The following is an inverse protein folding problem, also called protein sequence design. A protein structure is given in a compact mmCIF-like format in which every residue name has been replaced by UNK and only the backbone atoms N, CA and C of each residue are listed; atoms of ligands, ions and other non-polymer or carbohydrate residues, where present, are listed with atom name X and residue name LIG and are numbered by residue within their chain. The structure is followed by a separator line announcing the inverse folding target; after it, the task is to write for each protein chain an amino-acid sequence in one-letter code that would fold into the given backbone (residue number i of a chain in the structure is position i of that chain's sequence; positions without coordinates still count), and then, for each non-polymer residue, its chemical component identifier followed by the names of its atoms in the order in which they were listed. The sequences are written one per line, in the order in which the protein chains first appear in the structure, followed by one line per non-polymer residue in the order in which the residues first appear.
data_IF_435837972781
#
_entry.id   IF_435837972781
#
_cell.length_a   1.000
_cell.length_b   1.000
_cell.length_c   1.000
_cell.angle_alpha   90.00
_cell.angle_beta   90.00
_cell.angle_gamma   90.00
#
_symmetry.space_group_name_H-M   'P 1'
#
loop_
_entity.id
_entity.type
_entity.pdbx_description
1 polymer ?
#
# COMPACT_ATOMS: atom_id res chain seq x y z
N UNK A 1 -21.58 0.04 -4.64
CA UNK A 1 -20.76 1.33 -4.34
C UNK A 1 -18.88 0.46 -4.06
N UNK A 2 -18.27 0.41 -4.84
CA UNK A 2 -16.81 -0.06 -5.76
C UNK A 2 -15.54 1.26 -4.64
N UNK A 3 -15.87 1.08 -3.63
CA UNK A 3 -14.52 1.93 -3.20
C UNK A 3 -13.47 1.30 -3.20
N UNK A 4 -12.83 2.55 -4.44
CA UNK A 4 -10.91 2.27 -5.01
C UNK A 4 -10.29 3.27 -3.81
N UNK A 5 -10.02 2.30 -3.09
CA UNK A 5 -9.38 2.95 -1.96
C UNK A 5 -7.73 3.31 -2.08
N UNK A 6 -7.28 4.35 -3.08
CA UNK A 6 -5.93 4.44 -3.97
C UNK A 6 -5.12 5.11 -2.56
N UNK A 7 -4.64 4.25 -1.53
CA UNK A 7 -3.46 4.77 -0.57
C UNK A 7 -1.96 4.87 -1.86
N UNK A 8 -1.98 6.55 -1.78
CA UNK A 8 -1.37 6.90 -2.90
C UNK A 8 0.36 6.82 -2.23
N UNK A 9 1.14 5.68 -2.56
CA UNK A 9 2.56 5.41 -2.17
C UNK A 9 3.13 5.14 -3.74
N UNK A 10 4.22 5.95 -3.99
CA UNK A 10 4.91 6.44 -5.01
C UNK A 10 4.61 5.59 -6.09
N UNK A 11 3.93 5.91 -7.37
CA UNK A 11 4.20 4.94 -8.97
C UNK A 11 2.63 5.64 -9.15
N UNK A 12 2.67 6.75 -10.08
CA UNK A 12 1.58 7.28 -11.18
C UNK A 12 2.49 8.31 -12.14
N UNK A 13 2.70 7.67 -13.48
CA UNK A 13 1.84 8.44 -14.13
C UNK A 13 1.82 7.05 -15.58
N UNK A 14 0.59 7.16 -16.20
CA UNK A 14 0.21 6.32 -17.41
C UNK A 14 -0.66 7.21 -18.19
N UNK A 15 -0.11 6.97 -19.58
CA UNK A 15 -0.87 6.91 -20.90
C UNK A 15 0.05 6.69 -22.00
N UNK A 16 0.20 5.95 -22.66
CA UNK A 16 -0.87 6.30 -23.97
C UNK A 16 -0.89 6.95 -25.05
N UNK A 17 -0.51 6.76 -26.49
CA UNK A 17 -0.54 5.66 -27.10
C UNK A 17 0.00 6.49 -28.70
N UNK A 18 0.13 5.47 -29.67
CA UNK A 18 -0.55 4.31 -29.97
C UNK A 18 0.35 4.00 -32.01
N UNK A 19 0.07 2.85 -32.25
CA UNK A 19 0.00 1.86 -33.62
C UNK A 19 1.11 1.86 -34.59
N UNK A 20 1.77 1.03 -34.49
CA UNK A 20 1.43 0.32 -35.53
C UNK A 20 2.85 0.46 -37.41
N UNK A 21 3.70 -0.58 -37.41
CA UNK A 21 3.47 -0.57 -38.79
C UNK A 21 4.04 -2.40 -38.55
N UNK A 22 3.17 -3.25 -39.56
CA UNK A 22 3.62 -4.60 -40.05
C UNK A 22 4.27 -4.56 -40.56
N UNK A 23 5.86 -6.01 -40.79
CA UNK A 23 6.30 -5.97 -42.21
C UNK A 23 6.30 -7.72 -41.76
N UNK A 24 6.02 -8.49 -43.20
CA UNK A 24 6.03 -9.70 -43.26
C UNK A 24 6.97 -10.35 -43.56
N UNK A 25 7.31 -11.57 -43.56
CA UNK A 25 9.02 -12.00 -43.23
C UNK A 25 9.15 -13.22 -43.51
N UNK A 26 9.00 -14.48 -44.13
CA UNK A 26 8.58 -15.54 -44.10
C UNK A 26 10.08 -16.80 -44.31
N UNK A 27 10.52 -16.92 -43.30
CA UNK A 27 12.25 -17.62 -43.22
C UNK A 27 12.13 -18.99 -42.23
N UNK A 28 11.84 -20.22 -42.90
CA UNK A 28 11.35 -21.46 -42.12
C UNK A 28 13.15 -21.77 -41.53
N UNK A 29 13.39 -21.65 -40.26
CA UNK A 29 14.73 -22.33 -39.77
C UNK A 29 14.11 -22.47 -38.23
N UNK A 30 14.72 -24.16 -38.41
CA UNK A 30 14.37 -25.16 -37.69
C UNK A 30 15.07 -24.75 -36.18
N UNK A 31 13.39 -24.91 -35.11
CA UNK A 31 13.47 -24.42 -33.67
C UNK A 31 14.47 -25.66 -32.67
N UNK A 32 16.04 -25.17 -33.11
CA UNK A 32 16.14 -25.64 -31.72
C UNK A 32 15.53 -25.34 -30.35
N UNK A 33 14.80 -26.57 -29.81
CA UNK A 33 14.29 -26.10 -28.58
C UNK A 33 14.99 -25.97 -27.53
N UNK A 34 15.85 -23.94 -26.89
CA UNK A 34 16.39 -23.83 -26.55
C UNK A 34 15.62 -24.10 -24.67
N UNK A 35 15.76 -25.05 -24.22
CA UNK A 35 15.34 -25.00 -22.64
C UNK A 35 15.90 -23.60 -22.48
N UNK A 36 14.69 -23.12 -21.61
CA UNK A 36 14.20 -21.69 -20.91
C UNK A 36 15.07 -21.73 -19.79
N UNK A 37 16.68 -21.47 -19.70
CA UNK A 37 16.89 -20.73 -18.72
C UNK A 37 16.73 -19.42 -18.09
N UNK A 38 15.45 -19.81 -17.05
CA UNK A 38 14.85 -18.62 -16.71
C UNK A 38 15.62 -18.22 -15.29
N UNK A 39 16.53 -17.99 -15.48
CA UNK A 39 17.59 -17.14 -14.02
C UNK A 39 16.49 -16.01 -14.35
N UNK A 40 15.84 -15.76 -13.68
CA UNK A 40 14.67 -14.25 -13.47
C UNK A 40 15.03 -13.34 -12.36
N UNK A 41 16.34 -12.77 -13.04
CA UNK A 41 16.88 -12.06 -12.54
C UNK A 41 16.20 -10.68 -11.90
N UNK A 42 15.04 -10.95 -11.41
CA UNK A 42 13.88 -9.63 -11.09
C UNK A 42 14.83 -8.96 -10.03
N UNK A 43 14.58 -7.71 -10.12
CA UNK A 43 15.77 -6.78 -9.13
C UNK A 43 14.60 -7.27 -7.42
N UNK A 44 15.23 -7.37 -6.31
CA UNK A 44 15.47 -8.04 -4.97
C UNK A 44 15.92 -7.14 -3.93
N UNK A 45 14.79 -6.04 -3.38
CA UNK A 45 15.36 -4.85 -2.42
C UNK A 45 15.09 -5.44 -0.98
N UNK A 46 15.63 -5.20 -0.14
CA UNK A 46 15.81 -5.33 1.42
C UNK A 46 14.88 -3.93 1.92
N UNK A 47 14.42 -3.93 3.12
CA UNK A 47 13.92 -2.91 3.53
C UNK A 47 14.58 -1.76 3.71
N UNK A 48 14.05 -0.75 4.01
CA UNK A 48 14.91 0.74 3.75
C UNK A 48 15.46 0.75 5.31
N UNK A 49 16.75 1.36 5.19
CA UNK A 49 17.54 1.59 6.45
C UNK A 49 17.45 3.30 6.61
N UNK A 50 16.86 3.27 7.77
CA UNK A 50 16.81 5.10 8.01
C UNK A 50 17.60 5.57 9.12
N UNK A 51 18.03 6.67 8.79
CA UNK A 51 19.00 7.16 10.24
C UNK A 51 17.91 8.34 10.50
N UNK A 52 18.64 8.92 12.13
CA UNK A 52 17.62 10.03 12.70
C UNK A 52 18.27 11.19 12.00
N UNK A 53 17.50 12.24 11.69
CA UNK A 53 17.59 13.14 11.36
C UNK A 53 17.45 13.00 9.16
N UNK A 54 17.27 11.86 8.63
CA UNK A 54 16.54 12.02 7.31
C UNK A 54 15.50 12.35 7.01
N UNK A 55 14.98 13.30 6.14
CA UNK A 55 14.02 13.87 5.94
C UNK A 55 13.96 14.42 4.00
N UNK A 56 12.25 14.05 4.58
CA UNK A 56 12.27 14.37 3.09
C UNK A 56 10.62 15.21 2.87
N UNK A 57 10.43 15.55 1.81
CA UNK A 57 8.89 16.26 1.50
C UNK A 57 8.35 15.45 0.47
N UNK A 58 7.02 14.97 0.58
CA UNK A 58 6.45 14.54 -0.60
C UNK A 58 4.99 15.23 -0.77
N UNK A 59 3.58 15.28 -2.06
CA UNK A 59 2.77 16.11 -2.49
C UNK A 59 1.69 14.54 -1.80
N UNK A 60 0.93 14.56 -1.13
CA UNK A 60 0.15 14.14 -0.45
C UNK A 60 -1.18 14.20 -1.15
N UNK A 61 -1.58 13.63 -1.92
CA UNK A 61 -3.04 14.01 -2.91
C UNK A 61 -3.51 12.89 -3.70
N UNK A 62 -5.37 12.48 -4.04
CA UNK A 62 -5.71 11.89 -5.08
C UNK A 62 -4.95 12.54 -6.27
N UNK A 63 -4.75 11.75 -7.40
CA UNK A 63 -3.86 11.83 -8.76
C UNK A 63 -5.18 12.37 -9.64
N UNK A 64 -5.83 12.67 -9.47
CA UNK A 64 -7.23 13.25 -9.87
C UNK A 64 -7.82 14.73 -9.01
N UNK A 65 -6.94 15.28 -8.17
CA UNK A 65 -6.86 16.20 -7.69
C UNK A 65 -6.19 17.09 -8.31
N UNK A 66 -6.04 18.72 -8.12
CA UNK A 66 -5.33 19.43 -8.71
C UNK A 66 -4.52 20.21 -7.65
N UNK A 67 -5.16 19.75 -6.54
CA UNK A 67 -4.17 20.00 -5.15
C UNK A 67 -3.95 19.20 -4.21
N UNK A 68 -2.49 18.96 -4.10
CA UNK A 68 -2.39 18.08 -2.85
C UNK A 68 -1.48 18.92 -1.90
N UNK A 69 -1.37 17.83 -0.71
CA UNK A 69 -1.02 18.58 0.40
C UNK A 69 0.65 18.13 0.53
N UNK A 70 0.94 19.35 1.02
CA UNK A 70 3.00 19.02 1.14
C UNK A 70 2.86 18.16 2.55
N UNK A 71 3.63 17.22 2.43
CA UNK A 71 3.78 16.51 3.80
C UNK A 71 5.57 17.03 3.51
N UNK A 72 5.89 16.71 4.84
CA UNK A 72 7.10 16.93 5.28
C UNK A 72 7.80 15.99 6.31
N UNK A 73 8.38 15.21 6.42
CA UNK A 73 8.27 13.84 7.34
C UNK A 73 10.06 14.36 7.45
N UNK A 74 10.51 14.04 8.91
CA UNK A 74 11.85 13.85 9.43
C UNK A 74 12.21 12.38 10.67
N UNK A 75 12.74 11.83 10.83
CA UNK A 75 12.80 10.99 11.25
C UNK A 75 13.26 11.55 12.72
N UNK A 76 12.65 10.88 13.69
CA UNK A 76 13.18 11.19 14.69
C UNK A 76 13.51 10.77 16.11
N UNK A 77 12.89 9.11 15.88
CA UNK A 77 12.80 7.93 16.39
C UNK A 77 13.27 6.90 15.63
N UNK A 78 14.58 5.42 16.18
CA UNK A 78 14.53 4.24 15.46
C UNK A 78 14.84 3.32 16.42
N UNK A 79 14.37 2.54 16.17
CA UNK A 79 14.10 0.96 17.12
C UNK A 79 14.24 -0.43 16.07
N UNK A 80 14.30 -1.41 17.08
CA UNK A 80 14.91 -2.56 16.17
C UNK A 80 12.90 -2.49 15.68
N UNK A 81 12.28 -2.40 16.19
CA UNK A 81 10.86 -2.71 15.81
C UNK A 81 10.33 -1.99 15.43
N UNK A 82 10.45 -0.45 15.46
CA UNK A 82 9.93 0.60 15.19
C UNK A 82 10.79 1.79 14.77
N UNK A 83 10.40 2.81 13.58
CA UNK A 83 10.31 3.80 13.45
C UNK A 83 9.16 4.96 13.44
N UNK A 84 9.47 6.04 14.09
CA UNK A 84 8.91 7.52 14.12
C UNK A 84 9.25 8.44 13.39
N UNK A 85 8.50 9.03 12.71
CA UNK A 85 8.46 10.28 11.60
C UNK A 85 8.07 11.39 12.55
N UNK A 86 8.52 12.70 13.17
CA UNK A 86 7.86 13.77 12.69
C UNK A 86 7.57 14.04 11.76
N UNK A 87 6.25 14.95 11.44
CA UNK A 87 5.36 14.52 10.06
C UNK A 87 4.37 15.87 10.31
N UNK A 88 4.85 17.13 9.63
CA UNK A 88 3.67 18.19 9.25
C UNK A 88 3.19 18.27 7.75
N UNK A 89 2.37 19.00 7.82
CA UNK A 89 1.05 18.97 6.79
C UNK A 89 1.00 20.47 6.41
N UNK A 90 1.43 20.96 5.37
CA UNK A 90 1.66 22.19 5.29
C UNK A 90 1.82 23.33 5.97
N UNK A 91 3.12 22.83 6.30
CA UNK A 91 3.71 23.99 7.90
C UNK A 91 3.12 24.29 8.87
N UNK A 92 2.13 23.47 8.91
CA UNK A 92 1.07 23.20 10.09
C UNK A 92 2.33 22.68 11.38
N UNK A 93 1.84 22.19 12.43
CA UNK A 93 1.93 21.75 14.15
C UNK A 93 2.30 20.45 13.86
N UNK A 94 3.57 19.69 13.85
CA UNK A 94 4.05 18.38 13.76
C UNK A 94 3.20 17.71 14.43
N UNK A 95 3.68 16.24 14.04
CA UNK A 95 2.50 15.07 14.60
C UNK A 95 3.70 13.96 14.08
N UNK A 96 3.31 12.82 15.53
CA UNK A 96 3.76 11.25 15.13
C UNK A 96 3.66 10.76 14.33
N UNK A 97 4.35 10.31 13.30
CA UNK A 97 3.08 8.72 12.63
C UNK A 97 4.69 7.80 13.01
N UNK A 98 4.70 6.58 12.99
CA UNK A 98 4.93 5.66 13.55
C UNK A 98 4.96 4.25 12.12
N UNK A 99 6.06 3.59 12.25
CA UNK A 99 5.86 2.35 11.12
C UNK A 99 6.51 1.33 11.89
N UNK A 100 6.47 0.36 11.31
CA UNK A 100 6.80 -1.19 11.94
C UNK A 100 8.78 -1.13 11.37
N UNK A 101 9.31 -2.16 11.89
CA UNK A 101 10.19 -2.41 10.59
C UNK A 101 10.29 -3.20 9.27
N UNK A 102 9.42 -2.85 8.74
CA UNK A 102 9.05 -3.56 7.11
C UNK A 102 8.41 -2.08 6.17
N UNK A 103 8.47 -1.20 7.44
CA UNK A 103 7.87 0.48 6.71
C UNK A 103 6.56 0.69 6.73
N UNK A 104 5.68 -0.47 7.31
CA UNK A 104 4.09 -0.47 7.68
C UNK A 104 3.49 0.58 8.56
N UNK A 105 2.97 1.79 8.31
CA UNK A 105 2.34 2.50 8.99
C UNK A 105 1.14 1.90 10.37
N UNK A 106 2.04 2.41 11.47
CA UNK A 106 1.42 1.21 12.63
C UNK A 106 0.22 2.24 13.61
N UNK A 107 0.91 4.00 13.42
CA UNK A 107 -0.02 4.56 14.11
C UNK A 107 0.42 6.43 13.33
N UNK A 108 -0.78 6.57 12.97
CA UNK A 108 -0.54 8.42 12.52
C UNK A 108 -1.60 9.27 13.49
N UNK A 109 -1.34 10.17 13.97
CA UNK A 109 -2.14 10.98 15.02
C UNK A 109 -2.51 10.01 16.05
N UNK A 110 -3.89 10.40 16.02
CA UNK A 110 -5.50 10.08 16.63
C UNK A 110 -5.58 8.08 15.97
N UNK A 111 -5.38 7.64 15.14
CA UNK A 111 -5.43 6.80 14.64
C UNK A 111 -4.41 5.71 14.49
N UNK A 112 -4.35 4.18 14.62
CA UNK A 112 -3.83 3.57 14.73
C UNK A 112 -4.45 2.06 14.16
N UNK A 113 -3.45 1.24 13.67
CA UNK A 113 -3.61 -0.73 12.86
C UNK A 113 -3.06 -1.29 13.11
N UNK A 114 -3.05 -2.16 13.75
CA UNK A 114 -3.20 -3.35 14.69
C UNK A 114 -2.79 -4.62 13.68
N UNK A 115 -1.82 -5.25 13.53
CA UNK A 115 -0.63 -5.15 13.56
C UNK A 115 0.02 -3.81 12.83
N UNK A 116 -0.17 -3.25 11.98
CA UNK A 116 0.35 -2.77 10.71
C UNK A 116 -0.28 -2.90 9.69
N UNK A 117 -0.56 -1.77 9.24
CA UNK A 117 -1.22 -1.37 7.06
C UNK A 117 -0.67 -2.73 6.41
N UNK A 118 0.34 -2.92 6.47
CA UNK A 118 0.59 -4.55 5.68
C UNK A 118 0.47 -4.04 4.27
N UNK A 119 0.88 -3.32 3.64
CA UNK A 119 1.23 -2.47 2.39
C UNK A 119 2.58 -2.89 1.71
N UNK A 120 3.80 -3.04 2.92
CA UNK A 120 4.78 -3.57 2.62
C UNK A 120 4.95 -4.77 2.90
N UNK A 121 5.87 -5.97 2.31
CA UNK A 121 6.99 -6.90 3.00
C UNK A 121 8.25 -7.08 2.34
N UNK A 122 8.59 -7.10 3.06
CA UNK A 122 10.59 -7.34 2.35
C UNK A 122 11.23 -9.06 2.63
N UNK A 123 11.54 -9.42 1.52
CA UNK A 123 12.67 -8.14 0.50
C UNK A 123 11.56 -8.23 -0.62
N UNK A 124 11.11 -7.29 -1.44
CA UNK A 124 10.21 -6.62 -2.09
C UNK A 124 11.00 -7.22 -4.03
N UNK A 125 9.83 -7.64 -4.76
CA UNK A 125 10.31 -8.78 -6.02
C UNK A 125 9.12 -8.82 -6.89
N UNK A 126 8.79 -8.44 -7.93
CA UNK A 126 7.97 -8.84 -8.85
C UNK A 126 7.02 -10.15 -8.90
N UNK A 127 6.20 -10.24 -8.78
CA UNK A 127 5.08 -11.44 -8.42
C UNK A 127 5.02 -11.56 -7.42
N UNK A 128 5.56 -11.27 -6.47
CA UNK A 128 5.31 -11.57 -4.80
C UNK A 128 4.02 -11.01 -4.28
N UNK A 129 3.31 -11.82 -4.40
CA UNK A 129 1.70 -11.13 -3.74
C UNK A 129 1.55 -11.94 -2.41
N UNK A 130 0.61 -11.53 -1.42
CA UNK A 130 0.66 -11.72 -0.32
C UNK A 130 -1.10 -11.28 0.45
N UNK A 131 -1.66 -11.96 1.17
CA UNK A 131 -3.38 -11.15 1.80
C UNK A 131 -2.59 -10.57 2.99
N UNK A 132 -3.00 -9.16 3.71
CA UNK A 132 -2.72 -8.21 4.38
C UNK A 132 -4.13 -8.02 4.90
N UNK A 133 -3.73 -8.10 6.34
CA UNK A 133 -5.28 -7.87 7.54
C UNK A 133 -4.85 -6.86 8.21
N UNK A 134 -5.37 -5.79 9.09
CA UNK A 134 -5.44 -5.15 10.10
C UNK A 134 -6.89 -4.79 10.50
N UNK A 135 -6.63 -4.82 11.54
CA UNK A 135 -8.04 -3.48 12.59
C UNK A 135 -6.92 -2.15 12.41
N UNK A 136 -7.89 -1.50 11.95
CA UNK A 136 -8.00 0.41 12.13
C UNK A 136 -8.69 1.01 12.84
N UNK A 137 -8.03 1.51 14.38
CA UNK A 137 -8.72 1.96 15.14
C UNK A 137 -8.61 3.39 15.06
N UNK A 138 -10.01 4.25 14.94
CA UNK A 138 -9.95 6.05 15.26
C UNK A 138 -11.16 6.37 15.77
N UNK A 139 -10.91 7.92 16.02
CA UNK A 139 -11.99 8.22 16.72
C UNK A 139 -13.64 8.13 16.10
N UNK A 140 -13.02 7.98 14.60
CA UNK A 140 -14.27 7.24 14.13
C UNK A 140 -15.26 6.43 13.84
N UNK A 141 -14.21 5.48 14.70
CA UNK A 141 -14.60 4.05 15.32
C UNK A 141 -13.31 2.79 14.97
N UNK A 142 -13.90 1.94 14.55
CA UNK A 142 -12.70 0.83 14.52
C UNK A 142 -13.54 0.40 13.04
N UNK A 143 -12.16 -0.19 12.06
CA UNK A 143 -12.64 -0.92 11.15
C UNK A 143 -11.54 -2.11 10.81
N UNK A 144 -12.42 -3.52 10.72
CA UNK A 144 -11.70 -4.82 10.35
C UNK A 144 -11.02 -4.78 8.89
N UNK A 145 -10.09 -4.73 8.35
CA UNK A 145 -9.74 -4.44 7.19
C UNK A 145 -8.70 -5.49 6.26
N UNK A 146 -9.30 -6.10 5.28
CA UNK A 146 -8.58 -7.08 4.70
C UNK A 146 -8.26 -6.91 2.93
N UNK A 147 -6.97 -7.10 2.97
CA UNK A 147 -6.70 -6.66 0.72
C UNK A 147 -5.78 -7.67 0.68
N UNK A 148 -5.97 -8.03 -0.91
CA UNK A 148 -4.59 -8.83 -1.70
C UNK A 148 -3.81 -8.01 -1.94
N UNK A 149 -2.25 -8.01 -1.25
CA UNK A 149 -1.16 -6.85 -2.12
C UNK A 149 -0.41 -8.10 -3.09
N UNK A 150 -0.15 -6.99 -4.54
CA UNK A 150 0.37 -7.57 -5.07
C UNK A 150 1.92 -6.88 -5.24
N UNK A 151 2.88 -6.90 -5.75
CA UNK A 151 4.00 -6.37 -6.24
C UNK A 151 3.86 -6.69 -7.86
N UNK A 152 3.56 -5.70 -8.78
CA UNK A 152 3.02 -5.83 -10.10
C UNK A 152 3.68 -5.40 -10.97
N UNK A 153 5.15 -4.68 -10.72
CA UNK A 153 6.29 -4.19 -11.74
C UNK A 153 7.57 -3.65 -10.54
N UNK A 154 8.35 -3.58 -11.50
CA UNK A 154 9.33 -2.53 -11.27
C UNK A 154 9.92 -1.73 -12.31
N UNK A 155 9.29 -0.51 -12.09
CA UNK A 155 9.44 0.69 -12.84
C UNK A 155 10.08 1.69 -12.78
N UNK A 156 11.52 2.60 -13.76
CA UNK A 156 11.89 3.85 -13.51
C UNK A 156 10.94 4.99 -13.75
N UNK A 157 11.47 5.88 -12.59
CA UNK A 157 10.38 7.14 -12.23
C UNK A 157 10.84 8.31 -11.77
N UNK A 158 10.87 9.26 -12.91
CA UNK A 158 11.15 10.46 -12.58
C UNK A 158 10.52 11.52 -11.68
N UNK A 159 11.12 12.04 -10.61
CA UNK A 159 9.96 12.69 -9.82
C UNK A 159 11.36 14.31 -9.68
N UNK A 160 10.16 15.37 -9.22
CA UNK A 160 11.40 16.89 -8.73
C UNK A 160 12.75 16.70 -8.03
N UNK A 161 12.50 15.59 -7.01
CA UNK A 161 13.63 14.90 -6.37
C UNK A 161 14.81 14.17 -7.07
N UNK A 162 14.30 13.82 -8.46
CA UNK A 162 15.22 13.35 -8.98
C UNK A 162 14.54 11.85 -9.78
N UNK A 163 15.79 10.74 -10.42
CA UNK A 163 15.28 9.55 -10.51
C UNK A 163 15.24 8.32 -9.45
N UNK A 164 14.13 7.58 -9.88
CA UNK A 164 14.50 6.50 -8.75
C UNK A 164 14.00 5.10 -9.54
N UNK A 165 14.76 3.99 -9.07
CA UNK A 165 14.04 2.85 -9.57
C UNK A 165 12.81 2.24 -8.67
N UNK A 166 11.80 1.64 -8.48
CA UNK A 166 10.42 1.49 -7.91
C UNK A 166 9.88 0.38 -8.23
N UNK A 167 9.37 -0.24 -6.92
CA UNK A 167 8.76 -1.67 -7.17
C UNK A 167 6.72 -0.67 -6.93
N UNK A 168 6.40 -1.52 -8.01
CA UNK A 168 4.40 -0.99 -8.00
C UNK A 168 4.05 -1.98 -7.39
N UNK A 169 3.41 -1.30 -6.01
CA UNK A 169 2.18 -2.18 -5.46
C UNK A 169 0.67 -2.07 -5.73
N UNK A 170 0.09 -3.05 -6.09
CA UNK A 170 -1.36 -2.73 -5.94
C UNK A 170 -2.30 -3.32 -5.13
N UNK A 171 -3.14 -3.07 -3.96
CA UNK A 171 -3.81 -3.78 -2.89
C UNK A 171 -5.51 -4.16 -4.63
N UNK A 172 -5.85 -5.21 -4.19
CA UNK A 172 -6.74 -5.61 -4.82
C UNK A 172 -8.22 -6.27 -3.39
N UNK A 173 -9.10 -6.65 -3.58
CA UNK A 173 -10.05 -7.13 -3.20
C UNK A 173 -9.94 -6.18 -1.51
N UNK A 174 -10.02 -4.82 -1.19
CA UNK A 174 -9.88 -4.35 0.05
C UNK A 174 -11.14 -4.34 0.84
N UNK A 175 -11.82 -5.23 1.76
CA UNK A 175 -13.04 -4.92 2.41
C UNK A 175 -12.55 -4.28 3.71
N UNK A 176 -13.34 -3.63 4.25
CA UNK A 176 -13.53 -3.20 5.38
C UNK A 176 -14.88 -3.70 6.05
N UNK A 177 -15.35 -4.34 7.37
CA UNK A 177 -15.87 -4.49 8.42
C UNK A 177 -15.82 -3.29 9.66
N UNK A 178 -17.20 -2.52 9.08
CA UNK A 178 -17.20 -1.70 10.78
C UNK A 178 -17.79 -2.27 11.48
N UNK A 179 -16.51 -2.67 12.84
CA UNK A 179 -16.95 -3.65 14.06
C UNK A 179 -17.76 -2.96 15.00
N UNK A 180 -17.77 -0.98 14.94
CA UNK A 180 -18.56 -0.92 16.01
C UNK A 180 -20.18 -0.82 16.12
N UNK A 181 -20.07 -0.93 14.44
CA UNK A 181 -22.19 -1.34 14.33
C UNK A 181 -22.68 -1.73 14.44
N UNK A 182 -22.26 -3.32 14.91
CA UNK A 182 -22.47 -4.48 15.45
C UNK A 182 -22.79 -4.90 17.04
N UNK A 183 -22.62 -3.75 18.01
CA UNK A 183 -23.08 -3.87 19.27
C UNK A 183 -24.72 -2.92 19.52
N UNK A 184 -25.29 -2.68 18.43
CA UNK A 184 -26.79 -2.34 18.53
C UNK A 184 -27.57 -2.47 17.87
N UNK A 185 -27.84 -3.84 17.60
CA UNK A 185 -28.74 -4.72 17.40
C UNK A 185 -29.48 -4.88 18.49
N UNK A 186 -30.15 -4.57 18.89
CA UNK A 186 -30.87 -5.23 20.16
C UNK A 186 -31.76 -6.13 20.02
N UNK A 187 -31.76 -7.75 20.14
CA UNK A 187 -32.15 -9.45 19.29
C UNK A 187 -33.03 -8.59 20.92
N UNK A 188 -34.75 -8.45 20.72
CA UNK A 188 -35.45 -8.66 21.34
C UNK A 188 -36.32 -10.00 20.79
N UNK A 189 -35.59 -11.23 20.77
CA UNK A 189 -36.18 -12.57 20.81
C UNK A 189 -36.84 -12.96 21.73
N UNK A 190 -38.25 -11.98 21.56
CA UNK A 190 -39.40 -12.74 22.24
C UNK A 190 -39.72 -13.95 21.57
N UNK A 191 -39.97 -15.23 22.70
CA UNK A 191 -40.70 -16.28 22.46
C UNK A 191 -41.83 -16.62 22.32
N UNK A 192 -42.45 -16.37 21.07
CA UNK A 192 -43.69 -16.36 21.06
C UNK A 192 -43.77 -17.82 21.24
N UNK A 193 -44.60 -18.28 22.11
CA UNK A 193 -45.30 -19.37 22.55
C UNK A 193 -45.65 -20.81 21.73
N UNK A 194 -44.83 -22.00 22.64
CA UNK A 194 -46.06 -23.12 22.19
C UNK A 194 -46.09 -23.86 23.93
N UNK A 195 -47.39 -24.32 24.57
CA UNK A 195 -47.07 -25.29 25.27
C UNK A 195 -48.21 -26.83 24.57
N UNK A 196 -48.00 -27.84 24.72
CA UNK A 196 -48.24 -28.79 24.26
C UNK A 196 -48.75 -29.13 26.18
N UNK A 197 -50.32 -30.22 25.93
CA UNK A 197 -50.72 -30.62 26.99
C UNK A 197 -49.64 -31.66 27.89
#
# INVERSE_FOLDING_TARGET
MKTIIVMAYLSMFSRQSCRAAMLLGFLTASVAAQEPTSTSNTPSSSAPVYKVGDKWTFIYGRTDSKQGTSVVQTVVVLTEKQTTFSSSRNDGPPHEVDFDNQGNLTRVAGTTYEPSLGSLSFPMMVGKSRDSHHVKRSTSGTLDISAHVEVVAFEHVQVAAGSFDAYKIVSHGVNSKNLDRLRHAPFTATPTGMRPV
#
